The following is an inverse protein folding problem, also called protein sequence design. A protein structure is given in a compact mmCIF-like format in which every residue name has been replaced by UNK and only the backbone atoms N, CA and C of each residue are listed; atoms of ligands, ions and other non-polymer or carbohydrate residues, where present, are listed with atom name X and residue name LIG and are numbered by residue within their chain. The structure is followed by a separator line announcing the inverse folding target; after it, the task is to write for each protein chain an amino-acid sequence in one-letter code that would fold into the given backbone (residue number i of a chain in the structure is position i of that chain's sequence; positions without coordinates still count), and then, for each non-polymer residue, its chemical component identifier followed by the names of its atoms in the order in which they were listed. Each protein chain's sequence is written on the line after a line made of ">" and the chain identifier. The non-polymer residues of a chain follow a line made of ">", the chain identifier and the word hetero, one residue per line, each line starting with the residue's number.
data_IF_923820784018
#
_entry.id   IF_923820784018
#
_cell.length_a   1.000
_cell.length_b   1.000
_cell.length_c   1.000
_cell.angle_alpha   90.00
_cell.angle_beta   90.00
_cell.angle_gamma   90.00
#
_symmetry.space_group_name_H-M   'P 1'
#
loop_
_entity.id
_entity.type
_entity.pdbx_description
1 polymer ?
#
# COMPACT_ATOMS: atom_id res chain seq x y z
N UNK A 1 10.93 -10.67 16.50
CA UNK A 1 11.11 -11.56 15.95
C UNK A 1 9.73 -12.28 15.92
N UNK A 2 8.98 -12.62 14.66
CA UNK A 2 7.19 -12.73 14.46
C UNK A 2 7.25 -14.42 14.79
N UNK A 3 6.19 -14.52 15.05
CA UNK A 3 5.79 -15.62 15.09
C UNK A 3 5.99 -17.14 14.28
N UNK A 4 5.30 -16.35 12.77
CA UNK A 4 5.61 -16.68 11.39
C UNK A 4 6.89 -17.17 11.13
N UNK A 5 7.65 -16.27 11.39
CA UNK A 5 9.40 -16.57 11.05
C UNK A 5 9.74 -17.55 11.99
N UNK A 6 9.03 -17.97 13.57
CA UNK A 6 9.77 -19.20 13.55
C UNK A 6 9.49 -20.48 13.33
N UNK A 7 7.08 -20.43 12.72
CA UNK A 7 6.99 -21.52 12.12
C UNK A 7 7.85 -21.93 10.75
N UNK A 8 7.94 -21.13 10.08
CA UNK A 8 9.23 -21.24 8.58
C UNK A 8 10.34 -21.64 9.25
N UNK A 9 11.13 -21.14 10.11
CA UNK A 9 12.28 -21.61 10.76
C UNK A 9 11.96 -23.47 11.06
N UNK A 10 11.16 -23.82 11.61
CA UNK A 10 10.94 -24.89 12.13
C UNK A 10 10.62 -26.24 10.76
N UNK A 11 9.36 -25.25 9.90
CA UNK A 11 9.39 -26.47 8.67
C UNK A 11 10.63 -26.13 7.93
N UNK A 12 11.33 -25.18 7.88
CA UNK A 12 12.89 -25.33 6.74
C UNK A 12 13.64 -26.89 7.52
N UNK A 13 13.83 -26.98 9.10
CA UNK A 13 14.80 -27.76 9.63
C UNK A 13 13.75 -29.24 9.76
N UNK A 14 12.76 -29.83 10.11
CA UNK A 14 12.04 -30.38 9.78
C UNK A 14 12.01 -31.30 8.36
N UNK A 15 11.74 -30.27 7.52
CA UNK A 15 12.27 -30.56 5.71
C UNK A 15 13.49 -31.25 5.68
N UNK A 16 14.68 -30.36 6.07
CA UNK A 16 16.15 -30.83 5.84
C UNK A 16 15.73 -32.45 6.53
N UNK A 17 15.61 -32.59 7.66
CA UNK A 17 15.68 -33.76 8.49
C UNK A 17 14.97 -35.17 7.51
N UNK A 18 13.74 -34.81 6.97
CA UNK A 18 12.93 -35.47 6.42
C UNK A 18 13.84 -36.21 5.06
N UNK A 19 14.19 -35.17 4.54
CA UNK A 19 15.48 -35.49 3.35
C UNK A 19 16.56 -35.92 4.00
N UNK A 20 17.03 -36.39 5.15
CA UNK A 20 18.21 -36.93 5.69
C UNK A 20 19.27 -36.14 5.54
N UNK A 21 19.33 -34.57 5.78
CA UNK A 21 20.13 -33.88 6.24
C UNK A 21 20.24 -33.05 7.15
N UNK A 22 21.50 -32.95 7.82
CA UNK A 22 21.81 -31.86 9.19
C UNK A 22 21.20 -30.50 8.91
N UNK A 23 20.07 -29.93 10.06
CA UNK A 23 19.40 -28.93 9.37
C UNK A 23 20.61 -27.30 9.78
N UNK A 24 21.78 -27.41 10.43
CA UNK A 24 22.65 -26.76 10.84
C UNK A 24 23.42 -26.81 9.86
N UNK A 25 23.84 -27.66 9.57
CA UNK A 25 25.12 -27.90 8.78
C UNK A 25 25.31 -28.27 7.29
N UNK A 26 23.61 -28.92 6.75
CA UNK A 26 23.16 -28.92 5.52
C UNK A 26 23.82 -30.55 5.20
N UNK A 27 24.57 -30.77 5.70
CA UNK A 27 25.34 -32.28 5.36
C UNK A 27 24.64 -33.44 5.10
N UNK A 28 24.64 -34.90 4.82
CA UNK A 28 23.93 -35.63 4.87
C UNK A 28 24.13 -36.41 6.15
N UNK A 29 22.87 -36.84 7.12
CA UNK A 29 22.87 -37.30 8.40
C UNK A 29 23.48 -38.96 7.93
N UNK A 30 24.30 -39.69 8.89
CA UNK A 30 24.65 -41.09 8.77
C UNK A 30 23.51 -41.70 8.58
N UNK A 31 23.62 -43.17 8.11
CA UNK A 31 23.02 -44.15 7.60
C UNK A 31 22.25 -44.57 8.61
N UNK A 32 22.85 -44.60 10.15
CA UNK A 32 22.62 -45.51 10.88
C UNK A 32 21.93 -44.66 11.81
N UNK A 33 21.56 -43.01 11.81
CA UNK A 33 21.12 -42.25 12.30
C UNK A 33 19.43 -42.48 12.62
N UNK A 34 18.90 -42.34 13.61
CA UNK A 34 17.58 -42.34 13.63
C UNK A 34 16.20 -41.48 12.68
N UNK A 35 17.05 -39.99 12.32
CA UNK A 35 15.80 -39.67 11.25
C UNK A 35 16.20 -40.25 10.08
N UNK A 36 17.01 -41.35 9.50
CA UNK A 36 16.61 -42.52 8.12
C UNK A 36 15.62 -43.13 8.13
N UNK A 37 15.50 -43.53 9.22
CA UNK A 37 13.94 -44.26 9.58
C UNK A 37 12.95 -43.96 9.14
N UNK A 38 12.20 -45.32 8.14
CA UNK A 38 11.34 -44.17 6.98
C UNK A 38 10.04 -43.76 8.15
N UNK A 39 9.97 -44.48 9.29
CA UNK A 39 8.75 -43.78 9.93
C UNK A 39 9.01 -42.53 10.57
N UNK A 40 9.95 -42.69 10.55
CA UNK A 40 10.37 -41.00 11.13
C UNK A 40 10.32 -39.87 10.32
N UNK A 41 10.89 -40.10 8.95
CA UNK A 41 10.96 -39.38 7.87
C UNK A 41 9.25 -39.06 7.49
N UNK A 42 8.36 -40.63 7.49
CA UNK A 42 6.93 -40.39 7.58
C UNK A 42 6.34 -39.29 8.23
N UNK A 43 6.81 -39.53 9.51
CA UNK A 43 6.06 -38.61 10.92
C UNK A 43 6.03 -37.54 10.76
N UNK A 44 7.88 -36.53 10.36
CA UNK A 44 8.65 -35.62 9.94
C UNK A 44 7.78 -34.64 8.49
N UNK A 45 7.57 -35.64 7.69
CA UNK A 45 6.82 -35.12 6.42
C UNK A 45 5.11 -34.87 6.68
N UNK A 46 4.60 -35.42 7.77
CA UNK A 46 3.22 -35.08 7.95
C UNK A 46 3.37 -33.97 9.22
N UNK A 47 4.34 -33.86 9.68
CA UNK A 47 4.43 -32.37 10.88
C UNK A 47 4.75 -31.39 9.86
N UNK A 48 5.45 -31.32 8.63
CA UNK A 48 5.91 -30.57 7.51
C UNK A 48 4.58 -30.33 6.98
N UNK A 49 3.41 -31.11 6.33
CA UNK A 49 2.95 -30.68 5.65
C UNK A 49 1.54 -29.72 6.82
N UNK A 50 1.06 -30.76 8.13
CA UNK A 50 0.84 -29.38 9.23
C UNK A 50 0.89 -28.24 9.51
N UNK A 51 2.56 -28.31 9.74
CA UNK A 51 3.19 -26.15 9.70
C UNK A 51 2.86 -26.25 8.43
N UNK A 52 3.04 -26.48 7.77
CA UNK A 52 2.35 -25.49 5.97
C UNK A 52 0.90 -25.22 6.08
N UNK A 53 0.27 -26.54 5.94
CA UNK A 53 -0.90 -25.84 6.76
C UNK A 53 -1.27 -24.58 7.52
N UNK A 54 -0.33 -24.36 8.60
CA UNK A 54 -0.70 -23.40 9.72
C UNK A 54 -0.07 -22.44 9.04
N UNK A 55 0.63 -22.26 9.08
CA UNK A 55 1.36 -20.97 8.41
C UNK A 55 0.52 -20.44 6.87
N UNK A 56 0.24 -21.37 5.95
CA UNK A 56 -0.93 -20.84 5.05
C UNK A 56 -1.90 -20.36 6.00
N UNK A 57 -2.78 -20.99 6.81
CA UNK A 57 -3.65 -20.36 8.07
C UNK A 57 -3.46 -19.09 8.34
N UNK A 58 -2.15 -19.00 8.72
CA UNK A 58 -1.85 -17.95 9.55
C UNK A 58 -1.31 -16.64 8.56
N UNK A 59 -1.11 -17.19 7.37
CA UNK A 59 -1.10 -15.77 6.75
C UNK A 59 -2.47 -15.50 5.94
N UNK A 60 -3.45 -16.53 5.61
CA UNK A 60 -4.81 -16.73 5.18
C UNK A 60 -5.42 -15.82 6.22
N UNK A 61 -4.82 -15.86 7.77
CA UNK A 61 -5.53 -14.76 8.56
C UNK A 61 -5.08 -13.70 9.17
N UNK A 62 -3.68 -13.51 8.59
CA UNK A 62 -2.99 -12.34 8.40
C UNK A 62 -3.65 -11.43 6.90
N UNK A 63 -4.19 -12.05 5.79
CA UNK A 63 -4.67 -11.28 4.79
C UNK A 63 -6.23 -10.91 4.96
N UNK A 64 -6.97 -11.54 5.83
CA UNK A 64 -7.93 -10.45 6.35
C UNK A 64 -7.23 -9.80 7.63
N UNK A 65 -6.08 -9.37 7.38
CA UNK A 65 -5.49 -7.97 8.60
C UNK A 65 -4.14 -7.62 8.55
N UNK A 66 -3.66 -7.42 7.35
CA UNK A 66 -2.52 -6.83 6.51
C UNK A 66 -1.21 -8.00 6.15
N UNK A 67 -1.40 -8.11 4.71
CA UNK A 67 -0.18 -7.71 4.03
C UNK A 67 0.15 -8.15 2.85
N UNK A 68 -0.12 -7.53 1.53
CA UNK A 68 0.48 -7.62 0.31
C UNK A 68 0.71 -8.83 -0.56
N UNK A 69 -0.77 -8.74 -0.93
CA UNK A 69 -0.77 -8.44 -2.53
C UNK A 69 -1.83 -7.55 -2.74
N UNK A 70 -1.81 -6.79 -2.25
CA UNK A 70 -2.78 -5.64 -2.58
C UNK A 70 -2.50 -4.98 -3.84
N UNK A 71 -3.75 -5.07 -5.08
CA UNK A 71 -3.37 -4.49 -6.17
C UNK A 71 -2.92 -2.94 -5.73
N UNK A 72 -2.23 -2.68 -6.07
CA UNK A 72 -1.41 -0.96 -6.49
C UNK A 72 -2.77 -0.09 -6.32
N UNK A 73 -2.83 1.03 -6.55
CA UNK A 73 -3.89 2.40 -6.96
C UNK A 73 -3.56 1.93 -8.07
N UNK A 74 -4.90 1.59 -8.86
CA UNK A 74 -5.03 1.61 -10.53
C UNK A 74 -6.07 2.00 -10.95
N UNK A 75 -5.58 2.66 -12.57
CA UNK A 75 -7.09 3.22 -12.81
C UNK A 75 -7.13 3.30 -14.61
N UNK A 76 -7.71 2.29 -14.73
CA UNK A 76 -8.16 1.51 -16.22
C UNK A 76 -8.48 3.32 -17.27
N UNK A 77 -8.22 2.84 -18.67
CA UNK A 77 -9.05 4.16 -19.35
C UNK A 77 -10.07 4.29 -19.51
N UNK A 78 -10.99 2.97 -19.36
CA UNK A 78 -12.37 3.27 -19.70
C UNK A 78 -13.26 3.89 -18.32
N UNK A 79 -12.28 3.64 -17.01
CA UNK A 79 -12.69 4.55 -15.46
C UNK A 79 -12.24 5.95 -15.55
N UNK A 80 -11.24 6.20 -16.47
CA UNK A 80 -10.59 7.40 -16.20
C UNK A 80 -11.24 8.11 -17.18
N UNK A 81 -12.12 7.77 -18.26
CA UNK A 81 -12.98 8.57 -19.45
C UNK A 81 -14.36 9.17 -18.13
N UNK A 82 -14.66 8.14 -16.94
CA UNK A 82 -15.91 8.43 -16.63
C UNK A 82 -15.67 9.29 -15.42
N UNK A 83 -14.31 10.23 -15.44
CA UNK A 83 -14.23 11.32 -14.49
C UNK A 83 -14.64 12.29 -14.78
N UNK A 84 -15.50 13.11 -13.79
CA UNK A 84 -16.06 14.53 -13.66
C UNK A 84 -15.51 15.70 -12.95
N UNK A 85 -15.62 16.64 -13.80
CA UNK A 85 -14.98 18.01 -13.37
C UNK A 85 -16.19 18.68 -12.59
N UNK A 86 -15.55 19.24 -11.30
CA UNK A 86 -16.61 19.92 -10.60
C UNK A 86 -16.13 21.52 -10.53
N UNK A 87 -17.27 22.33 -11.33
CA UNK A 87 -17.20 23.86 -12.04
C UNK A 87 -16.77 25.08 -10.72
N UNK A 88 -17.51 24.41 -10.05
CA UNK A 88 -17.72 25.50 -8.09
C UNK A 88 -16.36 25.20 -7.53
N UNK A 89 -15.02 25.05 -7.73
CA UNK A 89 -14.13 24.98 -6.94
C UNK A 89 -13.79 23.67 -6.01
N UNK A 90 -12.90 22.47 -5.94
CA UNK A 90 -13.86 21.95 -5.62
C UNK A 90 -12.17 21.20 -4.32
N UNK A 91 -12.55 20.62 -3.25
CA UNK A 91 -11.28 20.59 -2.45
C UNK A 91 -10.68 19.15 -2.97
N UNK A 92 -9.35 18.95 -2.49
CA UNK A 92 -8.69 17.89 -3.12
C UNK A 92 -8.98 16.70 -2.26
N UNK A 93 -10.18 16.79 -1.28
CA UNK A 93 -11.04 15.80 -0.64
C UNK A 93 -12.04 14.71 -2.03
N UNK A 94 -12.70 16.43 -2.39
CA UNK A 94 -13.63 15.73 -3.24
C UNK A 94 -13.37 15.54 -4.73
N UNK A 95 -11.89 15.38 -5.37
CA UNK A 95 -11.31 14.80 -6.24
C UNK A 95 -10.80 13.90 -5.43
N UNK A 96 -10.21 13.82 -4.53
CA UNK A 96 -10.43 12.26 -4.05
C UNK A 96 -11.24 11.28 -4.48
N UNK A 97 -12.10 11.55 -3.72
CA UNK A 97 -13.88 10.67 -3.61
C UNK A 97 -13.94 10.62 -5.38
N UNK A 98 -13.85 11.70 -6.14
CA UNK A 98 -14.16 11.36 -7.48
C UNK A 98 -13.45 10.10 -8.03
N UNK A 99 -12.34 10.18 -8.23
CA UNK A 99 -11.21 9.19 -8.76
C UNK A 99 -11.59 7.77 -7.67
N UNK A 100 -11.98 7.79 -6.32
CA UNK A 100 -12.63 6.64 -5.80
C UNK A 100 -13.90 5.81 -6.48
N UNK A 101 -14.91 6.85 -6.95
CA UNK A 101 -16.08 6.56 -7.51
C UNK A 101 -15.86 5.49 -8.62
N UNK A 102 -14.57 5.90 -9.31
CA UNK A 102 -15.27 5.28 -10.36
C UNK A 102 -13.50 3.85 -10.43
N UNK A 103 -12.86 4.44 -9.23
CA UNK A 103 -12.24 2.76 -9.04
C UNK A 103 -13.10 1.89 -7.86
N UNK A 104 -13.14 2.49 -7.14
CA UNK A 104 -14.79 1.02 -6.30
C UNK A 104 -14.66 0.08 -6.56
N UNK A 105 -14.98 -0.27 -8.00
CA UNK A 105 -15.14 -1.99 -8.23
C UNK A 105 -14.35 -2.62 -8.78
N UNK A 106 -12.59 -2.27 -9.05
CA UNK A 106 -11.89 -2.53 -9.72
C UNK A 106 -10.83 -3.13 -8.56
N UNK A 107 -10.49 -3.10 -7.22
CA UNK A 107 -10.45 -3.74 -6.38
C UNK A 107 -8.69 -2.69 -5.95
N UNK A 108 -8.65 -2.09 -6.74
CA UNK A 108 -7.46 -0.83 -5.98
C UNK A 108 -7.59 -0.35 -4.76
N UNK A 109 -6.31 0.36 -4.40
CA UNK A 109 -5.85 1.18 -3.00
C UNK A 109 -7.07 2.06 -3.21
N UNK A 110 -7.40 2.92 -1.79
CA UNK A 110 -8.25 4.22 -2.45
C UNK A 110 -6.78 5.09 -2.43
N UNK A 111 -7.45 5.71 -3.42
CA UNK A 111 -6.50 7.43 -3.52
C UNK A 111 -7.08 8.29 -2.58
N UNK A 112 -5.75 8.65 -1.77
CA UNK A 112 -6.07 9.61 -0.72
C UNK A 112 -5.38 10.71 -1.20
N UNK A 113 -6.44 11.74 -0.64
CA UNK A 113 -6.35 13.39 -0.31
C UNK A 113 -5.30 13.88 -0.34
N UNK A 114 -4.09 13.43 0.62
CA UNK A 114 -2.47 12.87 1.20
C UNK A 114 -1.89 13.23 -0.22
N UNK A 115 -2.08 11.78 -0.96
CA UNK A 115 -1.30 11.79 -2.23
C UNK A 115 -0.78 12.48 -3.06
N UNK A 116 -2.48 13.22 -3.55
CA UNK A 116 -2.37 14.54 -4.36
C UNK A 116 -1.83 15.49 -3.51
N UNK A 117 -2.57 15.94 -2.31
CA UNK A 117 -1.14 17.30 -1.69
C UNK A 117 0.29 16.80 -1.67
N UNK A 118 0.35 15.86 -1.27
CA UNK A 118 2.23 15.40 -1.01
C UNK A 118 3.10 15.28 -2.74
N UNK A 119 1.95 14.58 -3.38
CA UNK A 119 2.69 15.22 -4.77
C UNK A 119 2.61 16.59 -5.53
N UNK A 120 1.59 17.07 -5.42
CA UNK A 120 1.26 19.15 -5.47
C UNK A 120 2.82 19.80 -4.51
N UNK A 121 2.57 19.17 -3.67
CA UNK A 121 4.13 19.84 -2.72
C UNK A 121 5.42 19.29 -3.15
N UNK A 122 5.70 18.11 -3.95
CA UNK A 122 6.81 17.70 -4.28
C UNK A 122 7.29 18.44 -5.94
N UNK A 123 5.98 18.66 -6.55
CA UNK A 123 6.55 19.18 -7.78
C UNK A 123 6.10 20.79 -7.75
N UNK A 124 6.23 21.46 -6.53
CA UNK A 124 6.12 22.84 -6.20
C UNK A 124 4.89 23.89 -6.52
N UNK A 125 3.94 23.18 -6.39
CA UNK A 125 2.22 23.57 -6.83
C UNK A 125 1.79 23.97 -5.15
N UNK A 126 2.50 23.21 -4.38
CA UNK A 126 1.76 23.46 -2.85
C UNK A 126 3.08 23.59 -2.16
N UNK A 127 2.85 24.48 -1.43
CA UNK A 127 4.23 24.82 -0.30
C UNK A 127 3.51 24.91 1.43
N UNK A 128 4.13 23.99 2.37
CA UNK A 128 3.35 23.86 3.76
C UNK A 128 4.29 25.22 4.41
N UNK A 129 4.12 26.06 5.59
CA UNK A 129 4.06 26.86 6.33
C UNK A 129 4.49 26.68 7.70
N UNK A 130 5.05 27.42 8.41
CA UNK A 130 5.82 26.70 9.76
C UNK A 130 4.89 25.98 10.98
N UNK A 131 3.43 26.08 10.10
CA UNK A 131 2.16 25.81 11.05
C UNK A 131 1.70 24.76 10.61
N UNK A 132 2.59 24.21 9.67
CA UNK A 132 1.68 23.25 8.41
C UNK A 132 0.64 22.75 7.79
N UNK A 133 0.30 23.91 7.68
CA UNK A 133 -0.53 24.52 6.36
C UNK A 133 -0.20 24.39 5.41
N UNK A 134 -1.06 23.84 4.07
CA UNK A 134 -0.80 24.23 2.89
C UNK A 134 -0.87 24.88 2.14
N UNK A 135 -0.28 25.77 1.20
CA UNK A 135 -1.17 27.36 0.46
C UNK A 135 -0.45 26.92 -1.31
N UNK A 136 -1.26 27.57 -2.03
CA UNK A 136 -0.94 27.54 -3.41
C UNK A 136 0.34 28.53 -3.79
N UNK A 137 1.51 27.86 -4.50
CA UNK A 137 2.34 28.74 -5.00
C UNK A 137 2.08 29.53 -6.14
N UNK A 138 2.74 30.59 -6.80
CA UNK A 138 2.64 31.58 -7.67
C UNK A 138 2.25 30.26 -8.93
N UNK A 139 3.12 28.91 -9.23
CA UNK A 139 2.59 28.19 -10.29
C UNK A 139 1.23 27.55 -9.87
N UNK A 140 1.38 27.44 -8.43
CA UNK A 140 -0.23 26.64 -8.08
C UNK A 140 -1.52 27.19 -8.66
N UNK A 141 -1.25 28.80 -8.13
CA UNK A 141 -1.83 29.33 -8.55
C UNK A 141 -2.32 29.71 -10.19
N UNK A 142 -1.40 29.80 -11.18
CA UNK A 142 -1.60 29.66 -12.55
C UNK A 142 -1.82 28.72 -13.12
N UNK A 143 -1.92 27.40 -12.56
CA UNK A 143 -2.67 26.45 -12.77
C UNK A 143 -3.90 25.94 -12.37
N UNK A 144 -4.32 26.97 -11.80
CA UNK A 144 -5.70 27.55 -10.77
C UNK A 144 -6.22 26.99 -9.94
N UNK A 145 -4.80 26.78 -9.07
CA UNK A 145 -4.95 26.13 -7.17
C UNK A 145 -5.31 27.34 -6.63
N UNK A 146 -6.21 27.91 -5.64
CA UNK A 146 -5.95 28.77 -4.76
C UNK A 146 -6.50 28.70 -3.13
N UNK A 147 -6.04 29.06 -2.50
CA UNK A 147 -6.17 28.90 -1.18
C UNK A 147 -6.96 29.86 -0.73
N UNK A 148 -8.16 29.72 -0.18
CA UNK A 148 -9.24 30.35 0.66
C UNK A 148 -8.96 30.43 2.03
N UNK A 149 -9.02 31.34 2.95
CA UNK A 149 -9.10 31.45 4.10
C UNK A 149 -10.35 31.35 4.76
N UNK A 150 -11.19 30.76 5.78
CA UNK A 150 -12.53 30.31 6.02
C UNK A 150 -12.32 30.72 7.52
N UNK A 151 -12.54 31.53 8.01
CA UNK A 151 -13.28 31.98 9.50
C UNK A 151 -13.88 30.51 10.52
N UNK A 152 -13.32 29.71 11.30
CA UNK A 152 -14.10 29.04 11.96
C UNK A 152 -15.15 29.62 12.96
N UNK A 153 -16.19 29.01 13.03
CA UNK A 153 -17.28 29.14 14.44
C UNK A 153 -16.60 29.62 15.48
N UNK A 154 -15.43 29.24 15.96
CA UNK A 154 -14.39 29.61 17.09
C UNK A 154 -13.51 30.70 16.89
N UNK A 155 -13.61 31.96 15.66
CA UNK A 155 -12.75 32.16 15.56
C UNK A 155 -11.23 32.17 15.19
N UNK A 156 -11.07 30.81 14.74
CA UNK A 156 -9.53 29.72 14.58
C UNK A 156 -10.01 30.12 13.02
N UNK A 157 -8.54 30.96 12.15
CA UNK A 157 -8.55 30.71 10.62
C UNK A 157 -8.56 29.37 9.89
N UNK A 158 -8.95 28.62 9.19
CA UNK A 158 -8.57 27.35 8.37
C UNK A 158 -8.29 28.02 6.80
N UNK A 159 -7.56 27.13 6.19
CA UNK A 159 -6.50 27.32 4.87
C UNK A 159 -7.09 26.30 3.95
N UNK A 160 -8.37 26.66 3.07
CA UNK A 160 -8.59 25.66 2.06
C UNK A 160 -7.99 26.11 0.93
N UNK A 161 -7.47 24.76 0.15
CA UNK A 161 -7.39 24.55 -1.25
C UNK A 161 -8.39 24.42 -2.37
N UNK A 162 -8.55 25.55 -3.01
CA UNK A 162 -9.74 25.27 -4.27
C UNK A 162 -8.66 24.76 -5.43
N UNK A 163 -9.88 23.81 -6.14
CA UNK A 163 -8.89 23.58 -7.30
C UNK A 163 -9.88 23.94 -8.60
N UNK A 164 -9.90 24.49 -9.33
CA UNK A 164 -10.19 25.25 -10.53
C UNK A 164 -10.72 23.32 -11.72
N UNK A 165 -10.80 23.88 -12.95
CA UNK A 165 -10.82 23.06 -13.70
C UNK A 165 -9.65 22.36 -14.51
N UNK A 166 -9.15 23.47 -14.78
CA UNK A 166 -7.74 23.34 -15.11
C UNK A 166 -6.75 22.22 -14.20
N UNK A 167 -6.90 22.84 -13.28
CA UNK A 167 -6.41 22.00 -11.91
C UNK A 167 -6.61 20.48 -11.38
N UNK A 168 -7.92 20.14 -11.49
CA UNK A 168 -8.62 18.96 -11.61
C UNK A 168 -8.22 18.22 -12.94
N UNK A 169 -8.10 18.88 -13.52
CA UNK A 169 -7.55 18.03 -14.77
C UNK A 169 -5.71 17.45 -15.10
N UNK A 170 -5.33 18.77 -14.97
CA UNK A 170 -3.69 18.16 -14.59
C UNK A 170 -3.57 17.32 -13.30
N UNK A 171 -4.31 16.92 -12.41
CA UNK A 171 -4.34 15.94 -11.68
C UNK A 171 -5.06 14.72 -11.90
N UNK A 172 -6.01 14.62 -12.80
CA UNK A 172 -6.48 13.46 -13.53
C UNK A 172 -5.37 12.86 -14.33
N UNK A 173 -4.80 13.78 -15.60
CA UNK A 173 -3.78 13.15 -16.12
C UNK A 173 -2.37 12.99 -15.63
N UNK A 174 -2.74 12.97 -14.01
CA UNK A 174 -1.22 12.14 -13.59
C UNK A 174 -1.60 11.31 -12.52
N UNK A 175 -3.12 11.29 -12.30
CA UNK A 175 -3.17 9.72 -11.41
C UNK A 175 -2.29 8.73 -11.47
N UNK A 176 -1.74 8.22 -11.98
CA UNK A 176 -0.70 7.33 -11.84
C UNK A 176 0.19 7.42 -11.16
N UNK A 177 0.91 8.64 -11.65
CA UNK A 177 2.25 9.65 -11.34
C UNK A 177 2.18 9.73 -9.62
N UNK A 178 0.95 10.12 -9.16
CA UNK A 178 0.67 10.43 -7.95
C UNK A 178 0.52 8.89 -7.17
N UNK A 179 -0.25 7.83 -7.51
CA UNK A 179 -0.25 6.31 -7.08
C UNK A 179 1.10 6.15 -6.98
N UNK A 180 1.94 5.86 -8.29
CA UNK A 180 3.34 5.51 -7.97
C UNK A 180 4.59 6.33 -6.63
N UNK A 181 4.36 7.29 -6.70
CA UNK A 181 5.18 7.78 -5.33
C UNK A 181 4.56 7.15 -3.83
N UNK A 182 3.22 6.98 -3.86
CA UNK A 182 2.71 6.70 -2.47
C UNK A 182 2.86 5.14 -2.24
N UNK A 183 2.75 4.53 -3.28
CA UNK A 183 2.63 2.95 -3.63
C UNK A 183 4.08 2.51 -3.65
N UNK A 184 5.04 3.22 -4.02
CA UNK A 184 6.73 2.50 -3.89
C UNK A 184 7.32 3.01 -2.28
N UNK A 185 7.24 2.77 -1.21
CA UNK A 185 8.07 3.32 -0.09
C UNK A 185 7.97 1.75 0.22
N UNK A 186 8.74 1.10 -0.20
CA UNK A 186 9.19 -0.73 0.46
C UNK A 186 10.73 -0.96 -0.15
N UNK A 187 10.87 -0.56 -0.94
CA UNK A 187 12.54 -0.49 -1.46
C UNK A 187 13.49 -0.30 -1.82
N UNK A 188 14.04 0.11 -0.20
CA UNK A 188 15.51 0.69 -0.08
C UNK A 188 16.15 0.12 0.71
#
# INVERSE_FOLDING_TARGET
>A
MNDISKLKQAKLFLEKLANGRDPISGERVSENDIVRDSRIISCLDTAVEALERKIEELCENQDSDKNCERKGFFITASQASQLVLCDNGCQVSDIAKEINRVTADNGSKIMQAKWINDWLESIGMLFRNGNGNRFATIDGNNLGITTEVRQSSNGKESYTNLFSTQAQKFIYDNIETIAAQHCTSAAE
#
